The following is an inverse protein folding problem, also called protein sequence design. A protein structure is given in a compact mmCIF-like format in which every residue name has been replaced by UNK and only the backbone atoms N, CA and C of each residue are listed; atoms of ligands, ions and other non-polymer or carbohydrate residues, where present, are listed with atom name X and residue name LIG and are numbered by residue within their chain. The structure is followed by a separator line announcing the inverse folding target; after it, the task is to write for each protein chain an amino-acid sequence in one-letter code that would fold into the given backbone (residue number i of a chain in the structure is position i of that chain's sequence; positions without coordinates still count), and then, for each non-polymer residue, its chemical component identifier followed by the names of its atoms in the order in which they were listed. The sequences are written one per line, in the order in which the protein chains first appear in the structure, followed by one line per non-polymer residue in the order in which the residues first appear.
data_IF_758211127867
#
_entry.id   IF_758211127867
#
_cell.length_a   1.000
_cell.length_b   1.000
_cell.length_c   1.000
_cell.angle_alpha   90.00
_cell.angle_beta   90.00
_cell.angle_gamma   90.00
#
_symmetry.space_group_name_H-M   'P 1'
#
loop_
_entity.id
_entity.type
_entity.pdbx_description
1 polymer ?
#
# COMPACT_ATOMS: atom_id res chain seq x y z
N UNK A 1 -21.61 17.81 -21.26
CA UNK A 1 -21.19 18.57 -20.31
C UNK A 1 -22.03 18.83 -19.15
N UNK A 2 -22.29 17.59 -18.56
CA UNK A 2 -23.32 17.55 -17.07
C UNK A 2 -22.46 18.82 -16.05
N UNK A 3 -23.27 20.00 -15.75
CA UNK A 3 -22.86 20.78 -14.66
C UNK A 3 -22.94 19.92 -13.17
N UNK A 4 -22.07 19.64 -12.43
CA UNK A 4 -22.34 19.20 -10.98
C UNK A 4 -22.98 20.33 -10.42
N UNK A 5 -24.23 20.29 -9.50
CA UNK A 5 -24.74 21.39 -8.94
C UNK A 5 -24.35 21.56 -7.67
N UNK A 6 -23.59 22.88 -7.70
CA UNK A 6 -22.97 23.50 -6.92
C UNK A 6 -23.29 23.41 -5.40
N UNK A 7 -24.80 22.85 -5.42
CA UNK A 7 -25.02 22.97 -3.76
C UNK A 7 -24.26 21.11 -3.39
N UNK A 8 -23.74 20.55 -4.17
CA UNK A 8 -23.36 19.53 -3.50
C UNK A 8 -22.43 19.74 -2.83
N UNK A 9 -21.30 20.36 -3.41
CA UNK A 9 -19.93 20.68 -2.94
C UNK A 9 -19.96 21.47 -1.52
N UNK A 10 -20.63 22.40 -1.76
CA UNK A 10 -21.22 23.04 -0.43
C UNK A 10 -21.70 22.07 0.53
N UNK A 11 -22.92 21.21 0.39
CA UNK A 11 -22.98 20.29 1.37
C UNK A 11 -21.78 19.13 1.87
N UNK A 12 -21.06 18.48 0.94
CA UNK A 12 -20.10 18.10 1.40
C UNK A 12 -18.79 18.36 2.00
N UNK A 13 -18.39 19.72 1.96
CA UNK A 13 -17.55 20.47 2.36
C UNK A 13 -18.28 20.84 4.11
N UNK A 14 -19.44 20.68 4.20
CA UNK A 14 -20.13 21.31 5.52
C UNK A 14 -19.62 20.15 6.45
N UNK A 15 -19.46 19.03 5.93
CA UNK A 15 -19.64 17.47 6.51
C UNK A 15 -18.12 17.18 7.30
N UNK A 16 -16.76 18.07 6.57
CA UNK A 16 -15.84 18.38 6.71
C UNK A 16 -15.35 19.03 7.81
N UNK A 17 -16.39 20.62 8.20
CA UNK A 17 -16.29 21.25 8.76
C UNK A 17 -17.35 21.37 10.67
N UNK A 18 -17.50 19.96 10.64
CA UNK A 18 -18.34 19.63 12.07
C UNK A 18 -17.19 18.20 12.95
N UNK A 19 -16.20 18.06 11.54
CA UNK A 19 -15.58 16.69 13.08
C UNK A 19 -14.09 17.76 13.72
N UNK A 20 -14.48 18.73 13.72
CA UNK A 20 -12.92 19.31 14.55
C UNK A 20 -13.65 20.36 15.57
N UNK A 21 -14.59 19.58 16.62
CA UNK A 21 -14.50 20.31 17.87
C UNK A 21 -15.21 18.84 19.03
N UNK A 22 -14.60 18.12 19.10
CA UNK A 22 -14.75 16.91 20.52
C UNK A 22 -12.88 16.87 20.60
N UNK A 23 -12.37 16.71 21.60
CA UNK A 23 -11.30 16.38 21.97
C UNK A 23 -11.98 15.07 22.35
N UNK A 24 -11.62 13.82 22.07
CA UNK A 24 -11.77 12.34 22.64
C UNK A 24 -10.45 12.61 22.80
N UNK A 25 -9.96 11.64 24.29
CA UNK A 25 -8.99 11.45 25.01
C UNK A 25 -8.71 10.36 23.86
N UNK A 26 -7.21 10.70 23.27
CA UNK A 26 -6.38 9.76 22.74
C UNK A 26 -6.04 8.48 24.00
N UNK A 27 -6.79 7.79 23.81
CA UNK A 27 -6.37 6.28 24.75
C UNK A 27 -6.83 5.49 23.99
N UNK A 28 -6.27 5.45 22.86
CA UNK A 28 -6.03 3.90 22.47
C UNK A 28 -4.30 3.78 21.64
N UNK A 29 -3.69 3.67 22.71
CA UNK A 29 -2.44 2.91 21.82
C UNK A 29 -2.60 1.92 21.30
N UNK A 30 -2.82 2.00 20.04
CA UNK A 30 -2.96 1.00 19.43
C UNK A 30 -1.58 -0.19 19.49
N UNK A 31 -1.60 -1.30 20.51
CA UNK A 31 -1.04 -1.91 20.56
C UNK A 31 0.01 -2.24 19.72
N UNK A 32 0.58 -1.77 19.30
CA UNK A 32 2.16 -2.14 18.24
C UNK A 32 2.66 -2.93 18.90
N UNK A 33 2.10 -4.36 17.86
CA UNK A 33 3.03 -5.81 18.61
C UNK A 33 4.04 -5.17 18.32
N UNK A 34 4.84 -6.04 19.26
CA UNK A 34 6.18 -5.89 20.00
C UNK A 34 6.56 -6.72 18.38
N UNK A 35 7.97 -6.00 17.16
CA UNK A 35 8.43 -6.44 16.26
C UNK A 35 9.84 -6.93 16.91
N UNK A 36 9.70 -8.47 16.64
CA UNK A 36 11.01 -8.83 17.35
C UNK A 36 12.40 -8.14 16.59
N UNK A 37 13.00 -8.67 16.58
CA UNK A 37 14.71 -8.33 15.95
C UNK A 37 14.84 -8.88 14.67
N UNK A 38 13.97 -9.96 14.13
CA UNK A 38 14.28 -10.86 13.37
C UNK A 38 13.18 -10.93 12.41
N UNK A 39 11.88 -10.06 12.87
CA UNK A 39 10.78 -9.70 11.59
C UNK A 39 11.16 -8.03 11.01
N UNK A 40 11.45 -7.41 11.88
CA UNK A 40 12.37 -5.99 11.65
C UNK A 40 13.23 -6.17 10.44
N UNK A 41 14.60 -7.46 10.98
CA UNK A 41 15.50 -7.76 9.57
C UNK A 41 15.07 -8.44 8.13
N UNK A 42 13.90 -9.27 8.52
CA UNK A 42 13.08 -9.25 7.58
C UNK A 42 12.24 -8.51 6.49
N UNK A 43 11.93 -7.92 7.62
CA UNK A 43 11.17 -6.68 7.01
C UNK A 43 12.23 -5.94 5.65
N UNK A 44 13.36 -5.46 6.62
CA UNK A 44 14.29 -4.66 6.18
C UNK A 44 14.72 -5.55 4.70
N UNK A 45 15.02 -6.98 4.54
CA UNK A 45 15.59 -7.39 3.54
C UNK A 45 14.75 -7.45 2.46
N UNK A 46 13.53 -7.90 2.32
CA UNK A 46 12.41 -7.55 1.85
C UNK A 46 12.32 -6.18 0.99
N UNK A 47 12.41 -5.42 1.46
CA UNK A 47 12.16 -4.07 1.36
C UNK A 47 13.39 -3.74 0.44
N UNK A 48 14.44 -3.50 1.10
CA UNK A 48 15.82 -3.83 0.11
C UNK A 48 15.68 -4.67 -0.94
N UNK A 49 15.59 -5.98 -1.09
CA UNK A 49 15.11 -6.94 -2.20
C UNK A 49 14.99 -5.81 -3.36
N UNK A 50 13.54 -5.82 -3.56
CA UNK A 50 12.38 -4.90 -3.85
C UNK A 50 12.94 -3.62 -4.85
N UNK A 51 13.60 -3.06 -3.61
CA UNK A 51 14.53 -1.87 -4.17
C UNK A 51 15.54 -1.84 -4.91
N UNK A 52 16.62 -2.98 -4.85
CA UNK A 52 17.39 -3.23 -5.64
C UNK A 52 17.15 -3.65 -7.10
N UNK A 53 15.85 -4.87 -6.99
CA UNK A 53 15.64 -5.09 -8.38
C UNK A 53 15.52 -3.54 -9.16
N UNK A 54 14.62 -2.96 -8.58
CA UNK A 54 13.70 -1.48 -8.84
C UNK A 54 15.08 -0.43 -9.54
N UNK A 55 16.24 -0.57 -9.34
CA UNK A 55 17.33 0.16 -9.83
C UNK A 55 18.45 -0.62 -10.82
N UNK A 56 18.21 -1.77 -11.36
CA UNK A 56 18.75 -2.39 -12.23
C UNK A 56 18.75 -2.20 -13.25
N UNK A 57 19.20 -1.68 -14.58
CA UNK A 57 19.46 -1.27 -15.83
C UNK A 57 17.92 -2.49 -16.71
N UNK A 58 18.23 -3.41 -16.42
CA UNK A 58 17.48 -4.43 -16.83
C UNK A 58 15.72 -3.84 -16.82
N UNK A 59 15.56 -3.72 -15.38
CA UNK A 59 14.28 -2.66 -14.74
C UNK A 59 14.04 -1.49 -15.63
N UNK A 60 14.95 -0.66 -15.46
CA UNK A 60 15.11 0.78 -16.15
C UNK A 60 14.41 0.63 -18.29
N UNK A 61 15.58 -0.33 -18.43
CA UNK A 61 15.33 -1.08 -20.01
C UNK A 61 13.87 -1.27 -20.22
N UNK A 62 13.39 -1.84 -19.62
CA UNK A 62 11.68 -2.67 -19.62
C UNK A 62 10.99 -1.19 -19.26
N UNK A 63 11.16 -0.47 -18.68
CA UNK A 63 10.18 0.40 -18.04
C UNK A 63 10.24 1.41 -19.18
N UNK A 64 11.21 1.61 -20.27
CA UNK A 64 11.48 2.62 -21.17
C UNK A 64 10.55 2.57 -22.24
N UNK A 65 10.42 0.75 -22.42
CA UNK A 65 8.95 0.40 -22.84
C UNK A 65 7.83 0.18 -22.49
N UNK A 66 7.52 -0.34 -21.73
CA UNK A 66 6.49 -0.22 -21.05
C UNK A 66 6.19 0.30 -18.98
N UNK A 67 5.05 1.58 -19.71
CA UNK A 67 5.38 2.56 -18.34
C UNK A 67 4.94 1.55 -16.66
N UNK A 68 4.82 0.14 -16.79
CA UNK A 68 4.87 -0.16 -15.78
C UNK A 68 4.84 -1.41 -15.70
N UNK A 69 5.54 -2.35 -14.71
CA UNK A 69 5.92 -3.84 -14.16
C UNK A 69 5.04 -4.40 -13.02
N UNK A 70 3.94 -4.79 -13.10
CA UNK A 70 3.45 -5.58 -11.72
C UNK A 70 4.37 -6.77 -11.06
N UNK A 71 4.36 -6.47 -10.26
CA UNK A 71 5.52 -7.60 -9.68
C UNK A 71 5.19 -8.33 -7.97
N UNK A 72 3.84 -7.40 -7.77
CA UNK A 72 3.57 -8.72 -6.28
C UNK A 72 1.81 -7.91 -6.09
N UNK A 73 1.56 -9.40 -6.44
CA UNK A 73 -0.09 -8.74 -5.58
C UNK A 73 -0.55 -9.64 -3.95
N UNK A 74 -1.13 -8.64 -3.53
CA UNK A 74 -1.02 -9.30 -1.86
C UNK A 74 -2.83 -9.20 -1.97
N UNK A 75 -3.36 -10.36 -1.68
CA UNK A 75 -4.86 -10.68 -1.82
C UNK A 75 -5.25 -10.79 -0.02
N UNK A 76 -5.54 -9.82 0.60
CA UNK A 76 -6.31 -10.14 2.04
C UNK A 76 -7.69 -10.00 2.06
N UNK A 77 -8.06 -10.17 3.16
CA UNK A 77 -9.47 -10.60 3.65
C UNK A 77 -10.54 -8.63 3.51
N UNK A 78 -9.56 -7.79 3.69
CA UNK A 78 -10.27 -6.55 3.57
C UNK A 78 -8.86 -5.69 2.77
N UNK A 79 -8.11 -6.14 2.32
CA UNK A 79 -7.46 -5.20 1.53
C UNK A 79 -6.63 -5.44 0.21
N UNK A 80 -6.80 -5.43 -0.89
CA UNK A 80 -5.78 -5.62 -1.88
C UNK A 80 -4.88 -5.09 -2.24
N UNK A 81 -3.88 -5.27 -2.70
CA UNK A 81 -2.52 -4.80 -2.64
C UNK A 81 -1.47 -4.68 -3.96
N UNK A 82 -1.60 -4.39 -5.10
CA UNK A 82 -0.73 -4.25 -6.16
C UNK A 82 0.34 -3.47 -6.08
N UNK A 83 1.62 -4.18 -6.19
CA UNK A 83 2.81 -3.41 -6.37
C UNK A 83 3.79 -3.37 -7.74
N UNK A 84 3.99 -2.47 -7.80
CA UNK A 84 4.38 -1.96 -9.20
C UNK A 84 5.26 -1.43 -9.84
N UNK A 85 6.80 -1.78 -10.29
CA UNK A 85 7.74 -0.58 -10.83
C UNK A 85 6.87 0.62 -11.75
N UNK A 86 7.22 1.08 -11.66
CA UNK A 86 7.24 2.58 -12.37
C UNK A 86 8.13 3.44 -12.96
N UNK A 87 8.25 4.21 -13.86
CA UNK A 87 9.90 5.32 -13.90
C UNK A 87 10.10 5.80 -12.64
N UNK A 88 8.85 6.51 -11.77
CA UNK A 88 9.38 7.08 -10.40
C UNK A 88 9.47 6.63 -9.31
N UNK A 89 9.42 4.91 -9.61
CA UNK A 89 9.66 4.26 -8.20
C UNK A 89 9.06 3.16 -8.13
N UNK A 90 8.24 2.92 -6.93
CA UNK A 90 7.43 1.90 -6.43
C UNK A 90 6.28 2.22 -6.35
N UNK A 91 5.53 1.41 -7.06
CA UNK A 91 3.62 2.03 -6.92
C UNK A 91 2.96 1.13 -6.08
N UNK A 92 2.13 1.30 -5.38
CA UNK A 92 0.91 0.90 -4.37
C UNK A 92 -0.01 1.02 -5.20
N UNK A 93 -0.70 0.10 -5.77
CA UNK A 93 -2.37 0.29 -5.45
C UNK A 93 -3.13 -0.52 -4.55
N UNK A 94 -3.83 0.12 -4.20
CA UNK A 94 -5.00 -0.53 -2.94
C UNK A 94 -6.06 -0.35 -3.16
N UNK A 95 -7.19 -1.20 -2.55
CA UNK A 95 -8.62 -1.39 -2.43
C UNK A 95 -8.65 -2.10 -1.19
N UNK A 96 -9.65 -1.17 -0.33
CA UNK A 96 -9.81 -1.64 1.01
C UNK A 96 -11.24 -1.31 0.77
N UNK A 97 -11.69 -2.64 2.03
CA UNK A 97 -13.24 -2.84 1.97
C UNK A 97 -13.94 -1.82 3.58
N UNK A 98 -14.57 -1.03 2.77
CA UNK A 98 -14.64 -0.09 4.17
C UNK A 98 -16.35 -0.57 5.29
N UNK A 99 -16.57 -1.13 4.34
CA UNK A 99 -17.90 -2.43 4.78
C UNK A 99 -19.41 -1.96 4.25
N UNK A 100 -20.27 -2.11 4.83
CA UNK A 100 -21.78 -2.10 4.26
C UNK A 100 -22.20 -1.07 4.62
N UNK A 101 -22.77 0.51 3.59
CA UNK A 101 -23.19 1.08 4.13
C UNK A 101 -24.98 1.11 4.40
N UNK A 102 -25.76 0.91 5.65
CA UNK A 102 -27.27 0.77 5.52
C UNK A 102 -28.09 1.43 4.44
N UNK A 103 -27.55 2.60 4.31
CA UNK A 103 -28.17 4.24 3.85
C UNK A 103 -28.17 3.71 1.80
N UNK A 104 -27.19 2.59 1.59
CA UNK A 104 -27.03 2.54 0.32
C UNK A 104 -27.52 0.79 0.30
N UNK A 105 -28.41 0.36 0.48
CA UNK A 105 -28.82 -0.73 0.29
C UNK A 105 -28.74 -2.05 1.01
N UNK A 106 -26.84 -1.97 1.67
CA UNK A 106 -26.05 -2.79 1.86
C UNK A 106 -24.93 -2.92 0.87
N UNK A 107 -24.77 -1.98 -0.09
CA UNK A 107 -23.97 -1.91 -0.68
C UNK A 107 -22.40 -1.79 -0.38
N UNK A 108 -21.25 -2.32 -0.20
CA UNK A 108 -20.18 -2.33 -0.06
C UNK A 108 -19.45 -1.16 -0.65
N UNK A 109 -19.01 -0.79 0.50
CA UNK A 109 -17.95 0.51 -0.10
C UNK A 109 -16.48 -0.03 -0.45
N UNK A 110 -15.85 0.69 -1.27
CA UNK A 110 -14.33 0.26 -1.20
C UNK A 110 -13.90 1.75 -1.40
N UNK A 111 -12.86 1.65 -0.82
CA UNK A 111 -11.77 2.61 -0.79
C UNK A 111 -10.73 2.74 -1.92
N UNK A 112 -10.22 3.05 -3.20
CA UNK A 112 -9.43 2.47 -4.02
C UNK A 112 -8.42 3.83 -3.97
N UNK A 113 -7.10 3.30 -4.19
CA UNK A 113 -6.05 4.79 -3.95
C UNK A 113 -4.29 4.17 -4.80
N UNK A 114 -4.18 4.97 -4.83
CA UNK A 114 -2.12 4.79 -5.66
C UNK A 114 -1.60 5.41 -5.15
N UNK A 115 -0.33 5.37 -4.47
CA UNK A 115 0.65 5.36 -3.67
C UNK A 115 2.34 5.46 -4.27
N UNK A 116 2.82 6.52 -4.30
CA UNK A 116 4.42 6.01 -4.83
C UNK A 116 5.32 5.68 -2.85
N UNK A 117 5.94 4.68 -3.46
CA UNK A 117 5.82 4.01 -2.13
C UNK A 117 7.80 4.24 -1.38
N UNK A 118 8.27 4.73 -2.37
CA UNK A 118 9.88 4.92 -2.42
C UNK A 118 10.35 5.14 -1.24
N UNK A 119 9.93 5.99 -0.34
CA UNK A 119 9.85 6.81 1.11
C UNK A 119 10.48 5.52 2.17
N UNK A 120 9.13 4.35 1.99
CA UNK A 120 9.81 3.40 2.92
C UNK A 120 10.70 2.10 2.85
N UNK A 121 11.18 2.72 0.77
CA UNK A 121 12.47 1.68 0.43
C UNK A 121 13.39 2.11 1.43
N UNK A 122 13.54 3.55 0.94
CA UNK A 122 14.67 4.37 1.21
C UNK A 122 15.59 3.87 2.36
N UNK A 123 16.87 3.89 2.82
CA UNK A 123 17.51 3.27 3.73
C UNK A 123 17.39 4.56 5.32
N UNK A 124 17.00 3.69 6.21
CA UNK A 124 17.14 4.13 7.71
C UNK A 124 15.67 4.82 8.09
N UNK A 125 15.18 5.60 7.91
CA UNK A 125 13.50 6.04 8.75
C UNK A 125 12.70 5.66 8.01
N UNK A 126 12.86 4.82 6.80
CA UNK A 126 11.79 4.71 5.73
C UNK A 126 10.50 3.55 6.85
N UNK A 127 11.98 2.25 7.02
CA UNK A 127 11.09 1.07 8.00
C UNK A 127 10.63 1.69 9.34
N UNK A 128 11.01 2.26 9.95
CA UNK A 128 10.44 2.83 11.01
C UNK A 128 9.01 3.66 10.88
N UNK A 129 8.69 4.74 9.90
CA UNK A 129 7.95 5.08 9.12
C UNK A 129 6.74 4.20 9.12
N UNK A 130 7.16 3.15 8.30
CA UNK A 130 6.29 1.84 7.99
C UNK A 130 5.64 1.05 9.42
N UNK A 131 6.50 0.74 10.27
CA UNK A 131 6.10 0.23 11.10
C UNK A 131 5.42 1.00 11.97
N UNK A 132 5.45 2.32 12.18
CA UNK A 132 4.51 3.38 12.96
C UNK A 132 3.32 4.04 12.29
N UNK A 133 2.83 3.04 10.33
CA UNK A 133 2.00 4.22 9.82
C UNK A 133 0.79 3.48 10.76
N UNK A 134 -0.30 4.58 10.61
CA UNK A 134 -1.81 4.27 10.54
C UNK A 134 -2.67 3.56 9.88
N UNK A 135 -1.92 3.73 8.04
CA UNK A 135 -2.38 3.85 6.85
C UNK A 135 -2.98 2.01 6.58
N UNK A 136 -3.73 1.66 6.40
CA UNK A 136 -4.23 0.33 6.49
C UNK A 136 -3.48 -0.92 5.56
N UNK A 137 -3.44 -0.21 4.26
CA UNK A 137 -2.78 -0.72 3.13
C UNK A 137 -1.53 -0.87 3.40
N UNK A 138 -0.72 0.11 4.03
CA UNK A 138 1.26 -0.35 4.30
C UNK A 138 1.29 -0.65 5.28
N UNK A 139 0.30 -0.76 6.47
CA UNK A 139 0.54 -1.84 7.79
C UNK A 139 0.15 -3.33 7.24
N UNK A 140 -0.82 -3.45 6.32
CA UNK A 140 -0.96 -5.16 5.65
C UNK A 140 0.45 -5.10 5.01
N UNK A 141 0.75 -4.62 4.20
CA UNK A 141 2.20 -4.76 3.24
C UNK A 141 3.32 -4.67 4.19
N UNK A 142 3.22 -4.14 5.00
CA UNK A 142 4.40 -4.76 6.18
C UNK A 142 4.28 -5.87 7.14
N UNK A 143 3.51 -6.21 7.22
CA UNK A 143 2.69 -7.19 7.88
C UNK A 143 2.87 -8.66 6.81
N UNK A 144 2.72 -8.57 5.77
CA UNK A 144 2.72 -9.86 4.40
C UNK A 144 4.20 -9.80 4.30
N UNK A 145 5.06 -8.99 4.78
CA UNK A 145 6.78 -8.92 4.19
C UNK A 145 7.21 -9.41 5.57
N UNK A 146 6.59 -9.03 6.65
CA UNK A 146 7.36 -10.08 7.53
C UNK A 146 7.12 -11.28 7.68
N UNK A 147 5.97 -11.71 7.41
CA UNK A 147 5.59 -12.83 7.86
C UNK A 147 6.21 -13.87 6.27
N UNK A 148 6.71 -13.34 5.13
CA UNK A 148 7.26 -13.96 4.30
C UNK A 148 8.32 -13.83 3.65
N UNK A 149 9.48 -14.46 3.60
CA UNK A 149 10.83 -14.61 3.46
C UNK A 149 11.06 -14.45 1.78
N UNK A 150 11.47 -13.29 1.37
CA UNK A 150 11.16 -12.92 -0.35
C UNK A 150 12.51 -13.70 -0.63
N UNK A 151 12.47 -14.01 -1.95
CA UNK A 151 13.34 -14.44 -2.99
C UNK A 151 13.62 -13.55 -4.06
N UNK A 152 14.51 -13.07 -4.22
CA UNK A 152 14.73 -11.90 -5.55
C UNK A 152 14.74 -12.58 -6.33
N UNK A 153 14.92 -13.77 -6.65
CA UNK A 153 14.99 -14.93 -7.72
C UNK A 153 13.92 -15.22 -8.47
N UNK A 154 12.67 -15.17 -7.58
CA UNK A 154 11.48 -15.40 -7.56
C UNK A 154 10.58 -14.35 -8.33
N UNK A 155 10.75 -12.90 -8.02
CA UNK A 155 10.66 -11.70 -8.21
C UNK A 155 11.15 -11.62 -10.08
N UNK A 156 12.37 -12.19 -9.99
CA UNK A 156 12.86 -12.12 -11.53
C UNK A 156 12.05 -12.87 -12.09
N UNK A 157 11.60 -14.08 -12.17
CA UNK A 157 11.09 -15.35 -12.54
C UNK A 157 9.83 -14.62 -12.82
N UNK A 158 9.22 -14.16 -12.43
CA UNK A 158 7.75 -13.67 -12.33
C UNK A 158 7.78 -12.44 -13.15
N UNK A 159 8.71 -11.75 -12.96
CA UNK A 159 9.01 -10.21 -14.28
C UNK A 159 8.92 -11.05 -16.08
N UNK A 160 10.56 -11.72 -15.52
CA UNK A 160 11.07 -12.56 -16.97
C UNK A 160 9.38 -13.57 -17.88
N UNK A 161 8.44 -13.56 -16.60
CA UNK A 161 7.30 -14.61 -17.39
C UNK A 161 6.05 -13.74 -17.37
N UNK A 162 6.19 -12.29 -17.33
CA UNK A 162 4.95 -11.22 -17.43
C UNK A 162 4.06 -11.62 -16.25
N UNK A 163 4.18 -12.15 -15.40
CA UNK A 163 3.67 -12.77 -14.04
C UNK A 163 3.57 -11.43 -13.14
N UNK A 164 3.22 -11.65 -12.16
CA UNK A 164 3.20 -11.13 -10.88
C UNK A 164 3.09 -12.39 -9.48
N UNK A 165 4.12 -12.39 -8.67
CA UNK A 165 3.63 -12.84 -7.59
C UNK A 165 2.33 -12.97 -6.68
N UNK A 166 2.14 -13.74 -6.12
CA UNK A 166 0.59 -13.61 -5.62
C UNK A 166 0.82 -13.77 -4.21
N UNK A 167 0.68 -13.70 -3.43
CA UNK A 167 0.28 -13.82 -1.76
C UNK A 167 -0.40 -13.59 -1.07
N UNK A 168 -1.22 -14.32 -0.27
CA UNK A 168 -2.88 -14.64 0.58
C UNK A 168 -2.28 -14.00 1.52
N UNK A 169 -2.95 -13.05 2.23
CA UNK A 169 -2.94 -12.28 3.70
C UNK A 169 -3.79 -12.61 4.51
#
# INVERSE_FOLDING_TARGET
MVKVPEKFLDEYLKHEKTATARSVKRTSKVQMREISNNESLRLKRNLQILWDIYKTPEIKGILSKKHQINFLDINGANVRIGLSYVDKGILMEYESNMGAKKELAGARLYNQDKLIINRYFASGKGLEALLKTSHIALKTMADVMIENEFSEMSFWNAIKNGEQAQILA
#
